data_IF_876876309818
#
_entry.id   IF_876876309818
#
_cell.length_a   1.000
_cell.length_b   1.000
_cell.length_c   1.000
_cell.angle_alpha   90.00
_cell.angle_beta   90.00
_cell.angle_gamma   90.00
#
_symmetry.space_group_name_H-M   'P 1'
#
loop_
_entity.id
_entity.type
_entity.pdbx_description
1 polymer ?
#
# COMPACT_ATOMS: atom_id res chain seq x y z
N UNK A 1 29.43 1.32 58.62
CA UNK A 1 29.75 0.63 57.53
C UNK A 1 28.74 0.14 56.09
N UNK A 2 29.06 -0.08 55.16
CA UNK A 2 28.29 1.29 53.50
C UNK A 2 27.01 -0.15 53.55
N UNK A 3 26.05 0.41 53.10
CA UNK A 3 24.78 -0.23 52.91
C UNK A 3 25.26 -0.28 51.00
N UNK A 4 25.49 -1.29 50.60
CA UNK A 4 25.70 -1.51 49.28
C UNK A 4 24.50 -1.80 48.40
N UNK A 5 24.86 -1.06 47.66
CA UNK A 5 23.35 -0.44 46.61
C UNK A 5 22.72 -1.82 45.90
N UNK A 6 21.63 -2.32 45.65
CA UNK A 6 20.92 -2.82 44.67
C UNK A 6 20.54 -1.77 43.69
N UNK A 7 21.54 -1.02 43.21
CA UNK A 7 20.84 0.30 42.10
C UNK A 7 21.37 -0.49 40.60
N UNK A 8 21.62 -1.83 40.60
CA UNK A 8 21.59 -2.32 38.87
C UNK A 8 20.47 -2.95 38.82
N UNK A 9 19.33 -3.54 39.44
CA UNK A 9 18.28 -4.08 38.85
C UNK A 9 17.07 -4.00 38.08
N UNK A 10 17.28 -2.12 37.93
CA UNK A 10 16.60 -1.39 37.21
C UNK A 10 16.40 -1.33 36.01
N UNK A 11 17.74 -1.65 35.39
CA UNK A 11 18.12 -1.47 33.73
C UNK A 11 17.29 -2.05 32.89
N UNK A 12 16.52 -2.94 33.04
CA UNK A 12 16.28 -4.13 32.28
C UNK A 12 14.98 -4.18 31.43
N UNK A 13 14.24 -3.57 31.57
CA UNK A 13 12.83 -3.84 31.13
C UNK A 13 11.97 -2.54 29.49
N UNK A 14 12.54 -1.62 29.70
CA UNK A 14 11.95 0.00 28.95
C UNK A 14 11.79 -0.08 27.64
N UNK A 15 12.75 -0.82 26.51
CA UNK A 15 12.69 -0.02 24.66
C UNK A 15 12.72 -1.45 24.06
N UNK A 16 12.06 -2.27 24.45
CA UNK A 16 10.86 -3.45 23.30
C UNK A 16 9.70 -2.21 22.68
N UNK A 17 10.08 -1.34 22.22
CA UNK A 17 9.08 -0.44 21.04
C UNK A 17 9.02 -1.13 19.68
N UNK A 18 8.95 -2.51 19.48
CA UNK A 18 8.68 -2.74 18.28
C UNK A 18 7.23 -2.66 17.72
N UNK A 19 7.50 -1.50 16.84
CA UNK A 19 6.23 -1.48 15.87
C UNK A 19 5.86 -2.45 15.39
N UNK A 20 5.28 -2.90 15.73
CA UNK A 20 4.95 -4.39 15.16
C UNK A 20 4.59 -4.20 13.65
N UNK A 21 4.78 -4.45 12.68
CA UNK A 21 4.93 -4.92 11.30
C UNK A 21 3.52 -5.45 10.94
N UNK A 22 2.59 -5.01 10.20
CA UNK A 22 1.83 -6.47 9.91
C UNK A 22 2.07 -7.37 9.60
N UNK A 23 1.45 -8.84 10.36
CA UNK A 23 1.82 -9.95 9.61
C UNK A 23 0.91 -10.12 8.77
N UNK A 24 1.20 -10.87 7.09
CA UNK A 24 0.29 -10.98 6.23
C UNK A 24 0.36 -12.66 5.86
N UNK A 25 -0.56 -13.48 5.78
CA UNK A 25 -0.40 -14.55 5.34
C UNK A 25 0.00 -14.90 3.18
N UNK A 26 1.26 -15.08 3.87
CA UNK A 26 1.83 -14.87 2.37
C UNK A 26 1.82 -16.31 2.12
N UNK A 27 1.24 -17.32 2.33
CA UNK A 27 1.10 -18.53 1.78
C UNK A 27 0.57 -18.95 0.20
N UNK A 28 1.09 -19.13 -1.39
CA UNK A 28 0.93 -18.93 -2.20
C UNK A 28 1.10 -17.92 -3.23
N UNK A 29 1.90 -16.87 -2.33
CA UNK A 29 1.94 -15.70 -3.02
C UNK A 29 2.97 -15.96 -4.16
N UNK A 30 2.86 -15.20 -5.17
CA UNK A 30 3.98 -15.21 -5.94
C UNK A 30 4.51 -14.21 -6.43
N UNK A 31 5.56 -13.96 -5.53
CA UNK A 31 6.58 -13.14 -5.41
C UNK A 31 7.45 -12.27 -6.82
N UNK A 32 7.20 -12.80 -7.60
CA UNK A 32 7.94 -12.64 -9.30
C UNK A 32 6.49 -11.17 -9.83
N UNK A 33 5.58 -11.74 -9.79
CA UNK A 33 4.40 -11.15 -10.70
C UNK A 33 3.97 -9.90 -9.80
N UNK A 34 4.94 -8.72 -10.66
CA UNK A 34 4.21 -7.38 -10.73
C UNK A 34 3.13 -6.81 -11.19
N UNK A 35 2.66 -6.21 -10.38
CA UNK A 35 1.17 -5.50 -11.62
C UNK A 35 1.59 -4.88 -13.15
N UNK A 36 2.98 -4.52 -13.07
CA UNK A 36 2.69 -4.54 -14.78
C UNK A 36 2.82 -5.54 -15.28
N UNK A 37 3.57 -6.70 -14.97
CA UNK A 37 3.73 -7.97 -15.36
C UNK A 37 2.27 -8.47 -15.60
N UNK A 38 1.25 -8.53 -14.51
CA UNK A 38 0.39 -9.54 -14.16
C UNK A 38 -0.34 -8.38 -15.59
N UNK A 39 -0.09 -7.14 -16.08
CA UNK A 39 -1.03 -5.93 -16.58
C UNK A 39 -0.78 -6.50 -18.57
N UNK A 40 0.36 -7.07 -18.61
CA UNK A 40 0.94 -7.46 -19.81
C UNK A 40 0.79 -9.06 -19.81
N UNK A 41 0.61 -9.83 -19.35
CA UNK A 41 -0.34 -11.31 -18.86
C UNK A 41 -1.37 -11.67 -19.57
N UNK A 42 -2.48 -10.17 -19.56
CA UNK A 42 -3.79 -10.13 -19.19
C UNK A 42 -4.28 -11.19 -18.40
N UNK A 43 -5.14 -12.01 -19.05
CA UNK A 43 -6.31 -12.89 -18.18
C UNK A 43 -5.63 -13.79 -17.42
N UNK A 44 -4.33 -14.34 -18.32
CA UNK A 44 -3.32 -15.20 -17.82
C UNK A 44 -2.98 -15.03 -16.53
N UNK A 45 -3.21 -13.90 -16.08
CA UNK A 45 -3.05 -13.32 -14.74
C UNK A 45 -3.95 -14.01 -13.50
N UNK A 46 -5.10 -14.05 -13.85
CA UNK A 46 -6.12 -14.12 -12.95
C UNK A 46 -5.75 -15.40 -11.80
N UNK A 47 -6.61 -16.00 -10.80
CA UNK A 47 -6.25 -16.60 -10.36
C UNK A 47 -4.52 -16.74 -9.20
N UNK A 48 -4.02 -15.99 -9.64
CA UNK A 48 -2.93 -15.71 -8.82
C UNK A 48 -2.79 -15.08 -7.86
N UNK A 49 -2.31 -15.18 -6.67
CA UNK A 49 -2.24 -15.12 -5.52
C UNK A 49 -1.00 -14.03 -5.24
N UNK A 50 -1.18 -12.68 -4.62
CA UNK A 50 -0.48 -11.58 -4.83
C UNK A 50 -0.03 -10.50 -3.45
N UNK A 51 1.22 -10.19 -3.22
CA UNK A 51 1.33 -9.28 -2.13
C UNK A 51 2.00 -8.31 -3.20
N UNK A 52 0.64 -6.89 -3.02
CA UNK A 52 1.42 -5.88 -3.52
C UNK A 52 1.20 -4.60 -2.64
N UNK A 53 1.53 -3.41 -2.65
CA UNK A 53 1.28 -2.46 -1.88
C UNK A 53 1.88 -1.26 -2.66
N UNK A 54 1.41 0.22 -2.63
CA UNK A 54 1.97 1.63 -2.76
C UNK A 54 1.23 2.73 -2.33
N UNK A 55 1.20 3.33 -2.57
CA UNK A 55 0.32 4.78 -2.49
C UNK A 55 -0.72 4.59 -3.28
N UNK A 56 -1.73 4.98 -2.37
CA UNK A 56 -3.30 5.21 -2.75
C UNK A 56 -3.20 6.48 -4.20
N UNK A 57 -3.61 6.56 -5.60
CA UNK A 57 -3.81 7.41 -6.08
C UNK A 57 -5.25 7.90 -5.77
N UNK A 58 -6.37 7.09 -5.92
CA UNK A 58 -7.96 7.55 -6.10
C UNK A 58 -8.07 6.22 -5.08
N UNK A 59 -9.55 6.40 -4.17
CA UNK A 59 -10.30 5.75 -3.85
C UNK A 59 -11.49 5.96 -4.13
N UNK A 60 -12.25 5.02 -4.04
CA UNK A 60 -14.20 5.15 -4.60
C UNK A 60 -14.84 4.36 -4.06
N UNK A 61 -15.96 4.45 -3.16
CA UNK A 61 -16.53 3.51 -2.91
C UNK A 61 -17.83 3.22 -4.17
N UNK A 62 -17.80 2.46 -4.24
CA UNK A 62 -18.59 1.33 -5.48
C UNK A 62 -20.16 0.64 -4.74
N UNK A 63 -20.73 0.26 -5.00
CA UNK A 63 -22.39 -0.21 -4.52
C UNK A 63 -21.57 -0.79 -3.63
N UNK A 64 -21.11 -2.11 -3.65
CA UNK A 64 -20.90 -3.24 -2.91
C UNK A 64 -19.47 -3.05 -2.30
N UNK A 65 -18.55 -2.45 -2.64
CA UNK A 65 -17.01 -3.01 -2.68
C UNK A 65 -16.15 -1.13 -2.65
N UNK A 66 -15.02 -0.98 -2.57
CA UNK A 66 -14.29 -0.25 -2.56
C UNK A 66 -13.31 -0.24 -3.24
N UNK A 67 -13.09 0.66 -4.28
CA UNK A 67 -12.04 0.27 -5.58
C UNK A 67 -10.58 1.71 -5.05
N UNK A 68 -10.00 1.07 -4.84
CA UNK A 68 -8.56 1.61 -4.65
C UNK A 68 -7.66 1.55 -6.25
N UNK A 69 -7.57 2.83 -6.81
CA UNK A 69 -6.42 2.86 -7.42
C UNK A 69 -4.91 3.05 -6.78
N UNK A 70 -3.88 2.65 -6.74
CA UNK A 70 -2.59 2.19 -6.01
C UNK A 70 -1.49 1.89 -7.34
N UNK A 71 -0.62 3.02 -7.00
CA UNK A 71 1.02 3.14 -7.91
C UNK A 71 1.55 2.06 -6.89
N UNK A 72 1.89 1.06 -7.55
CA UNK A 72 2.42 -0.18 -6.67
C UNK A 72 4.07 0.27 -6.71
N UNK A 73 4.96 -0.46 -5.51
CA UNK A 73 5.94 -0.19 -5.26
C UNK A 73 7.00 -1.09 -5.01
N UNK A 74 8.00 -1.54 -5.26
CA UNK A 74 8.40 -3.02 -4.68
C UNK A 74 8.34 -2.95 -2.87
N UNK A 75 8.03 -3.71 -2.10
CA UNK A 75 7.77 -3.88 -0.68
C UNK A 75 9.20 -4.25 -0.13
N UNK A 76 9.41 -3.41 1.16
CA UNK A 76 10.65 -3.73 2.38
C UNK A 76 10.16 -5.39 3.21
N UNK A 77 11.55 -5.93 4.00
CA UNK A 77 11.02 -6.99 4.14
C UNK A 77 10.11 -6.80 5.32
N UNK A 78 9.61 -5.91 5.81
CA UNK A 78 8.78 -5.48 6.38
C UNK A 78 7.18 -5.40 6.03
N UNK A 79 6.85 -5.93 4.63
CA UNK A 79 5.66 -5.49 3.51
C UNK A 79 5.63 -3.88 3.26
N UNK A 80 6.60 -2.76 4.18
CA UNK A 80 5.77 -1.49 3.54
C UNK A 80 6.41 -1.11 1.86
N UNK A 81 5.89 -0.31 1.21
CA UNK A 81 6.31 0.10 -0.01
C UNK A 81 7.70 0.79 0.28
N UNK A 82 8.83 0.51 -0.40
CA UNK A 82 9.87 1.09 -0.69
C UNK A 82 9.63 2.43 -2.17
N UNK A 83 9.22 3.49 -1.58
CA UNK A 83 9.20 4.80 -2.27
C UNK A 83 10.19 5.29 -3.21
N UNK A 84 11.02 5.05 -2.63
CA UNK A 84 12.75 5.35 -3.25
C UNK A 84 13.12 4.49 -4.36
N UNK A 85 12.32 3.32 -4.83
CA UNK A 85 12.56 2.48 -5.64
C UNK A 85 11.73 2.64 -6.99
N UNK A 86 12.19 2.54 -8.64
CA UNK A 86 11.01 2.27 -9.14
C UNK A 86 9.58 2.01 -8.97
N UNK A 87 8.25 3.07 -9.58
CA UNK A 87 7.16 1.86 -9.79
C UNK A 87 6.98 0.83 -9.99
N UNK A 88 6.28 -0.04 -10.09
CA UNK A 88 6.28 -1.40 -10.63
C UNK A 88 4.83 -1.79 -11.55
N UNK A 89 4.34 -0.14 -11.57
CA UNK A 89 3.03 -0.08 -12.85
C UNK A 89 1.55 0.25 -11.66
N UNK A 90 0.32 0.66 -11.76
CA UNK A 90 -1.07 0.81 -11.49
C UNK A 90 -1.59 -0.78 -11.18
N UNK A 91 -2.33 -0.85 -10.09
CA UNK A 91 -3.27 -1.77 -10.47
C UNK A 91 -4.74 -1.00 -8.94
N UNK A 92 -5.67 -2.01 -9.82
CA UNK A 92 -7.24 -1.70 -8.75
C UNK A 92 -7.09 -2.82 -7.77
N UNK A 93 -7.43 -2.26 -6.49
CA UNK A 93 -7.54 -3.25 -5.71
C UNK A 93 -8.95 -3.44 -5.02
N UNK A 94 -9.97 -4.15 -5.05
CA UNK A 94 -11.34 -4.25 -4.39
C UNK A 94 -11.46 -5.01 -3.32
N UNK A 95 -11.97 -4.13 -2.46
CA UNK A 95 -11.34 -4.40 -0.56
C UNK A 95 -13.50 -4.79 -0.84
N UNK A 96 -13.83 -5.45 -0.07
CA UNK A 96 -15.50 -5.79 -0.11
C UNK A 96 -16.30 -4.81 0.71
N UNK A 97 -17.24 -4.62 0.51
CA UNK A 97 -17.96 -3.27 1.76
C UNK A 97 -17.38 -2.16 1.63
N UNK A 98 -17.13 -1.29 2.49
CA UNK A 98 -16.74 0.18 2.53
C UNK A 98 -15.65 0.20 3.21
N UNK A 99 -15.02 1.09 2.81
CA UNK A 99 -14.07 2.18 3.63
C UNK A 99 -13.59 3.28 3.13
N UNK A 100 -13.88 3.96 4.91
CA UNK A 100 -13.72 5.38 4.74
C UNK A 100 -12.37 6.31 4.29
N UNK A 101 -13.27 6.94 2.81
CA UNK A 101 -11.96 7.15 1.82
C UNK A 101 -11.41 8.53 2.37
N UNK A 102 -11.47 9.28 3.85
CA UNK A 102 -11.01 10.35 4.03
C UNK A 102 -9.79 9.61 4.65
N UNK A 103 -9.68 8.14 5.11
CA UNK A 103 -8.57 7.75 5.62
C UNK A 103 -7.72 6.94 4.39
N UNK A 104 -8.26 6.60 3.47
CA UNK A 104 -7.44 5.97 2.81
C UNK A 104 -7.31 6.78 1.40
N UNK A 105 -6.99 7.95 1.64
CA UNK A 105 -6.41 9.32 1.35
C UNK A 105 -5.60 9.17 0.11
N UNK A 106 -5.84 10.10 -1.09
CA UNK A 106 -4.34 10.10 -2.32
C UNK A 106 -2.82 10.32 -1.07
N UNK A 107 -2.38 9.86 -1.76
CA UNK A 107 -0.95 9.56 -1.06
C UNK A 107 -0.33 8.74 0.11
N UNK A 108 -1.58 7.86 1.28
CA UNK A 108 -1.36 7.00 2.04
C UNK A 108 -0.98 5.57 1.39
N UNK A 109 -0.34 5.28 2.25
CA UNK A 109 0.70 4.10 1.70
C UNK A 109 -0.21 2.68 2.03
N UNK A 110 -0.62 1.75 1.50
CA UNK A 110 -1.23 0.52 1.73
C UNK A 110 -0.43 -0.93 1.65
N UNK A 111 -0.38 -1.57 2.14
CA UNK A 111 -0.16 -2.91 1.36
C UNK A 111 -1.21 -4.32 1.74
N UNK A 112 -1.11 -4.60 0.59
CA UNK A 112 -2.67 -5.84 0.56
C UNK A 112 -1.98 -7.40 0.40
N UNK A 113 -2.49 -8.44 1.10
CA UNK A 113 -2.98 -9.85 -0.31
C UNK A 113 -4.08 -10.06 -0.39
N UNK A 114 -4.01 -10.48 -2.08
CA UNK A 114 -5.26 -11.07 -2.49
C UNK A 114 -5.08 -11.93 -3.81
N UNK A 115 -5.71 -11.84 -4.64
CA UNK A 115 -6.17 -12.97 -6.25
C UNK A 115 -6.48 -11.49 -6.95
N UNK A 116 -5.59 -11.35 -8.02
CA UNK A 116 -5.85 -10.97 -8.95
C UNK A 116 -7.12 -11.87 -10.01
N UNK A 117 -7.99 -10.73 -10.15
CA UNK A 117 -9.33 -11.40 -10.35
C UNK A 117 -9.75 -11.43 -11.64
N UNK A 118 -9.22 -10.29 -12.32
CA UNK A 118 -9.16 -9.90 -14.32
C UNK A 118 -8.56 -9.10 -14.19
N UNK A 119 -8.20 -8.24 -15.03
CA UNK A 119 -7.68 -7.20 -16.35
C UNK A 119 -8.49 -6.25 -16.51
N UNK A 120 -8.65 -4.66 -16.42
CA UNK A 120 -9.55 -3.39 -16.77
C UNK A 120 -8.73 -2.99 -17.58
N UNK A 121 -9.21 -2.38 -18.49
CA UNK A 121 -8.86 -1.37 -19.30
C UNK A 121 -9.75 -0.27 -18.90
N UNK A 122 -8.66 0.73 -18.46
CA UNK A 122 -8.91 2.08 -18.31
C UNK A 122 -8.31 3.35 -18.99
N UNK A 123 -7.72 4.33 -18.11
CA UNK A 123 -6.94 5.36 -18.92
C UNK A 123 -6.41 5.87 -17.25
N UNK A 124 -4.80 6.50 -17.49
CA UNK A 124 -4.47 7.22 -16.85
C UNK A 124 -4.40 8.86 -17.33
N UNK A 125 -5.15 9.43 -16.68
CA UNK A 125 -5.60 10.81 -17.52
C UNK A 125 -6.37 10.99 -18.97
N UNK A 126 -5.49 10.53 -19.65
CA UNK A 126 -5.98 10.62 -21.27
C UNK A 126 -5.36 9.60 -21.79
N UNK A 127 -4.28 8.99 -21.28
CA UNK A 127 -3.29 7.86 -21.55
C UNK A 127 -3.94 6.40 -21.75
N UNK A 128 -4.37 5.20 -22.53
CA UNK A 128 -5.16 4.35 -22.51
C UNK A 128 -3.79 3.44 -21.62
N UNK A 129 -5.05 2.78 -20.43
CA UNK A 129 -3.63 2.26 -19.39
C UNK A 129 -4.58 0.33 -18.81
N UNK A 130 -4.07 -0.32 -18.36
CA UNK A 130 -4.27 -1.66 -18.61
C UNK A 130 -3.79 -1.83 -16.81
N UNK A 131 -5.09 -2.21 -15.78
CA UNK A 131 -4.92 -2.13 -14.43
C UNK A 131 -5.58 -3.96 -14.45
N UNK A 132 -4.14 -4.29 -13.74
CA UNK A 132 -4.76 -5.69 -13.20
C UNK A 132 -5.54 -5.40 -12.13
N UNK A 133 -6.45 -6.19 -11.62
CA UNK A 133 -7.50 -6.21 -10.48
C UNK A 133 -7.43 -7.32 -9.47
N UNK A 134 -7.11 -6.82 -8.42
CA UNK A 134 -6.81 -7.32 -7.50
C UNK A 134 -8.23 -7.24 -6.21
N UNK A 135 -8.63 -8.83 -5.95
CA UNK A 135 -9.70 -9.02 -5.12
C UNK A 135 -8.91 -9.15 -3.66
N UNK A 136 -9.55 -8.31 -2.84
CA UNK A 136 -8.57 -8.12 -1.82
C UNK A 136 -8.97 -8.82 -0.59
N UNK A 137 -8.07 -9.63 0.03
CA UNK A 137 -7.88 -10.64 1.17
C UNK A 137 -7.49 -10.41 2.31
N UNK A 138 -6.32 -9.36 2.54
CA UNK A 138 -5.79 -8.51 3.77
C UNK A 138 -5.17 -7.42 3.31
N UNK A 139 -5.92 -5.85 4.09
CA UNK A 139 -5.49 -4.87 3.57
C UNK A 139 -4.75 -4.38 4.96
N UNK A 140 -3.95 -3.68 4.67
CA UNK A 140 -3.00 -2.83 5.83
C UNK A 140 -2.30 -1.37 5.11
N UNK A 141 -3.32 -0.38 5.89
CA UNK A 141 -3.43 1.22 5.35
C UNK A 141 -2.13 1.69 6.62
N UNK A 142 -1.04 1.77 6.56
CA UNK A 142 0.66 2.17 6.54
C UNK A 142 -0.40 3.72 7.30
N UNK A 143 0.77 4.21 8.84
CA UNK A 143 0.25 5.48 9.34
C UNK A 143 1.09 6.48 8.52
N UNK A 144 0.77 7.87 8.93
CA UNK A 144 1.64 8.71 8.22
C UNK A 144 2.79 8.66 9.13
N UNK A 145 4.19 8.94 8.06
CA UNK A 145 5.32 9.00 8.97
C UNK A 145 5.50 10.20 9.15
N UNK A 146 5.91 10.46 10.04
CA UNK A 146 5.82 12.00 10.85
C UNK A 146 7.82 12.35 10.02
N UNK A 147 7.54 13.34 8.89
CA UNK A 147 8.23 13.37 7.99
C UNK A 147 7.67 13.11 6.43
N UNK A 148 6.96 12.65 6.21
CA UNK A 148 5.87 12.51 4.44
C UNK A 148 5.09 13.51 4.16
N UNK A 149 5.55 14.63 5.15
CA UNK A 149 4.63 16.25 5.11
C UNK A 149 4.39 15.94 3.13
N UNK A 150 2.98 15.82 2.52
CA UNK A 150 3.01 15.88 1.07
C UNK A 150 3.52 17.67 1.25
N UNK A 151 4.41 17.40 0.06
CA UNK A 151 4.84 19.01 -0.61
C UNK A 151 3.77 19.64 -1.29
N UNK A 152 2.64 20.07 -0.71
CA UNK A 152 1.78 20.71 -1.11
C UNK A 152 2.07 22.01 -2.41
N UNK A 153 2.50 21.60 -3.49
CA UNK A 153 2.82 22.79 -4.59
C UNK A 153 0.76 23.24 -4.52
N UNK A 154 0.67 24.32 -3.94
CA UNK A 154 -0.05 25.16 -4.51
C UNK A 154 0.10 25.91 -5.15
N UNK A 155 -0.54 25.76 -6.67
CA UNK A 155 -0.27 26.29 -8.06
C UNK A 155 -0.73 27.78 -7.56
N UNK A 156 -0.13 28.81 -7.39
CA UNK A 156 -0.74 30.00 -7.68
C UNK A 156 -0.95 30.44 -8.78
N UNK A 157 -2.25 30.25 -9.60
CA UNK A 157 -2.34 30.70 -10.50
C UNK A 157 -2.52 31.84 -10.27
N UNK A 158 -1.80 32.92 -10.82
CA UNK A 158 -2.12 34.02 -11.85
C UNK A 158 -2.45 34.47 -13.10
N UNK A 159 -3.95 34.37 -12.75
CA UNK A 159 -4.96 34.82 -13.37
C UNK A 159 -4.41 37.04 -13.58
N UNK A 160 -3.82 37.13 -14.85
CA UNK A 160 -4.33 38.18 -14.73
C UNK A 160 -3.95 39.01 -16.77
N UNK A 161 -5.19 39.25 -17.09
CA UNK A 161 -5.76 39.47 -18.27
C UNK A 161 -5.21 39.06 -19.40
#
# INVERSE_FOLDING_TARGET
>A
MTRRAPLLSLLGCLLAACAAAPTFDISGVEAGLTPRLAAGLGERAAGRRVQWGGLIVRAQNLEDRTRLEVLAFPLRHNARPKRDAPAQGRFLADFPGYLETADFAPGRALTLVGTVAAVHRGRVDQAPYTYPVVATDQLYLWPVARGDGIGVHLGVGVIVH
#
